data_IF_064558779990
#
_entry.id   IF_064558779990
#
_cell.length_a   1.000
_cell.length_b   1.000
_cell.length_c   1.000
_cell.angle_alpha   90.00
_cell.angle_beta   90.00
_cell.angle_gamma   90.00
#
_symmetry.space_group_name_H-M   'P 1'
#
loop_
_entity.id
_entity.type
_entity.pdbx_description
1 polymer ?
#
# COMPACT_ATOMS: atom_id res chain seq x y z
N UNK A 1 -12.78 3.00 3.37
CA UNK A 1 -12.69 1.82 3.11
C UNK A 1 -12.66 0.71 3.41
N UNK A 2 -12.00 0.24 4.51
CA UNK A 2 -12.44 -0.71 4.99
C UNK A 2 -11.52 -2.09 4.43
N UNK A 3 -10.41 -1.49 3.73
CA UNK A 3 -9.36 -2.01 2.69
C UNK A 3 -8.20 -2.76 3.54
N UNK A 4 -7.75 -1.98 4.91
CA UNK A 4 -7.17 -2.72 5.93
C UNK A 4 -5.34 -2.15 5.78
N UNK A 5 -5.33 -1.17 5.47
CA UNK A 5 -4.06 -1.19 4.82
C UNK A 5 -3.92 -0.42 5.96
N UNK A 6 -4.58 1.11 6.57
CA UNK A 6 -4.11 1.62 7.65
C UNK A 6 -3.38 0.57 9.04
N UNK A 7 -4.42 -0.47 9.31
CA UNK A 7 -4.35 -1.78 10.10
C UNK A 7 -2.72 -1.83 9.83
N UNK A 8 -2.18 -2.46 8.60
CA UNK A 8 -1.44 -3.63 8.27
C UNK A 8 -0.13 -2.42 8.23
N UNK A 9 0.49 -1.11 8.06
CA UNK A 9 0.83 -0.16 8.49
C UNK A 9 1.47 0.04 9.81
N UNK A 10 0.23 0.41 11.20
CA UNK A 10 0.10 -0.09 12.54
C UNK A 10 0.79 -1.14 12.75
N UNK A 11 0.66 -2.39 12.51
CA UNK A 11 1.22 -3.69 12.39
C UNK A 11 2.65 -3.76 11.96
N UNK A 12 3.21 -2.92 10.86
CA UNK A 12 4.50 -2.97 10.34
C UNK A 12 5.10 -1.78 10.89
N UNK A 13 4.80 -0.88 11.23
CA UNK A 13 5.45 0.21 11.99
C UNK A 13 5.49 0.23 13.52
N UNK A 14 5.12 -0.95 14.02
CA UNK A 14 4.71 -1.34 15.19
C UNK A 14 4.05 0.09 16.24
N UNK A 15 2.92 0.21 15.75
CA UNK A 15 2.39 1.57 16.47
C UNK A 15 0.86 0.57 16.62
N UNK A 16 0.45 1.04 17.97
CA UNK A 16 -1.15 0.89 18.44
C UNK A 16 -2.16 1.33 17.47
N UNK A 17 -3.38 1.04 17.31
CA UNK A 17 -4.57 1.55 16.57
C UNK A 17 -5.14 1.40 18.15
N UNK A 18 -5.40 2.79 18.25
CA UNK A 18 -6.53 3.96 19.47
C UNK A 18 -7.69 3.55 18.63
N UNK A 19 -7.98 4.01 17.58
CA UNK A 19 -9.71 3.88 17.48
C UNK A 19 -9.89 3.42 16.01
N UNK A 20 -11.04 3.51 15.20
CA UNK A 20 -11.08 3.23 14.04
C UNK A 20 -12.53 4.26 13.65
N UNK A 21 -12.06 5.51 12.79
CA UNK A 21 -13.15 6.04 12.62
C UNK A 21 -13.56 5.93 11.47
N UNK A 22 -15.18 5.65 11.56
CA UNK A 22 -15.97 5.46 10.03
C UNK A 22 -16.00 6.45 8.98
N UNK A 23 -15.98 6.21 7.65
CA UNK A 23 -16.07 7.23 6.80
C UNK A 23 -17.87 7.53 6.65
N UNK A 24 -17.93 8.20 7.75
CA UNK A 24 -19.41 8.18 8.00
C UNK A 24 -19.60 10.01 7.61
N UNK A 25 -21.15 10.01 6.33
CA UNK A 25 -21.60 11.43 6.01
C UNK A 25 -21.32 12.56 7.03
N UNK A 26 -22.04 12.22 8.28
CA UNK A 26 -22.15 13.22 8.80
C UNK A 26 -21.01 13.66 9.87
N UNK A 27 -20.35 12.84 9.85
CA UNK A 27 -18.71 13.29 10.58
C UNK A 27 -18.17 14.27 9.28
N UNK A 28 -18.37 13.88 8.70
CA UNK A 28 -17.67 14.99 7.00
C UNK A 28 -18.09 16.39 7.18
N UNK A 29 -19.65 16.36 7.01
CA UNK A 29 -20.47 17.27 6.91
C UNK A 29 -19.96 18.49 8.14
N UNK A 30 -20.30 17.59 9.53
CA UNK A 30 -19.95 18.09 11.03
C UNK A 30 -18.51 19.18 11.25
N UNK A 31 -17.59 18.56 10.72
CA UNK A 31 -15.94 18.48 10.10
C UNK A 31 -15.53 19.89 9.53
N UNK A 32 -16.41 19.96 8.19
CA UNK A 32 -16.57 20.82 7.23
C UNK A 32 -16.54 21.83 7.81
N UNK A 33 -17.86 21.82 8.53
CA UNK A 33 -18.73 23.08 9.55
C UNK A 33 -18.07 23.79 10.67
N UNK A 34 -16.96 23.15 10.93
CA UNK A 34 -16.18 23.63 12.40
C UNK A 34 -17.07 22.75 13.47
N UNK A 35 -18.18 22.06 13.65
CA UNK A 35 -18.75 21.58 14.44
C UNK A 35 -17.95 20.71 15.52
N UNK A 36 -18.62 20.81 16.92
CA UNK A 36 -17.96 19.66 17.84
C UNK A 36 -18.89 18.15 17.28
N UNK A 37 -17.68 17.21 16.87
CA UNK A 37 -18.58 15.95 17.19
C UNK A 37 -18.41 14.98 18.01
N UNK A 38 -17.63 15.09 19.21
CA UNK A 38 -17.03 14.29 20.11
C UNK A 38 -17.92 14.35 21.00
N UNK A 39 -19.04 15.13 21.45
CA UNK A 39 -20.32 15.41 22.23
C UNK A 39 -20.40 14.32 23.05
N UNK A 40 -20.69 13.96 24.49
CA UNK A 40 -21.13 12.73 24.85
C UNK A 40 -22.78 12.88 24.39
N UNK A 41 -23.47 13.90 24.21
CA UNK A 41 -24.94 13.60 24.01
C UNK A 41 -25.23 13.28 22.07
N UNK A 42 -24.08 12.95 21.91
CA UNK A 42 -23.85 12.97 20.45
C UNK A 42 -23.63 11.64 19.76
N UNK A 43 -24.21 11.28 18.58
CA UNK A 43 -24.14 9.46 17.85
C UNK A 43 -22.20 9.45 18.21
N UNK A 44 -21.63 9.90 18.17
CA UNK A 44 -20.41 9.60 17.90
C UNK A 44 -19.80 9.92 19.55
N UNK A 45 -19.97 10.24 20.33
CA UNK A 45 -19.67 10.28 21.92
C UNK A 45 -19.28 8.78 22.51
N UNK A 46 -19.47 8.06 22.38
CA UNK A 46 -18.62 7.05 22.74
C UNK A 46 -17.38 6.25 22.21
N UNK A 47 -17.60 6.82 21.07
CA UNK A 47 -16.90 6.81 19.83
C UNK A 47 -15.00 7.19 20.13
N UNK A 48 -15.64 8.64 20.21
CA UNK A 48 -14.44 9.72 20.91
C UNK A 48 -13.91 9.36 22.47
N UNK A 49 -15.09 9.21 23.48
CA UNK A 49 -14.60 8.56 25.20
C UNK A 49 -14.16 7.58 24.63
N UNK A 50 -14.26 6.73 24.07
CA UNK A 50 -13.20 5.27 23.88
C UNK A 50 -11.99 5.50 23.51
N UNK A 51 -11.52 6.56 22.57
CA UNK A 51 -10.28 6.97 21.82
C UNK A 51 -9.41 7.71 22.94
N UNK A 52 -9.93 8.91 23.84
CA UNK A 52 -9.36 9.34 24.93
C UNK A 52 -9.28 8.64 25.75
N UNK A 53 -10.32 7.36 26.60
CA UNK A 53 -9.50 6.79 27.13
C UNK A 53 -8.24 5.84 26.62
N UNK A 54 -8.31 5.23 25.62
CA UNK A 54 -7.12 4.57 25.46
C UNK A 54 -5.57 5.62 24.82
N UNK A 55 -6.16 7.11 24.33
CA UNK A 55 -5.07 8.52 24.49
C UNK A 55 -4.31 8.35 25.71
N UNK A 56 -5.03 8.31 26.76
CA UNK A 56 -4.57 8.51 27.72
C UNK A 56 -4.27 7.21 28.33
N UNK A 57 -4.18 6.13 28.11
CA UNK A 57 -3.76 5.13 28.79
C UNK A 57 -2.48 4.47 27.91
N UNK A 58 -2.20 5.19 26.64
CA UNK A 58 -1.33 4.66 25.62
C UNK A 58 0.13 4.98 26.30
N UNK A 59 0.96 3.73 26.38
CA UNK A 59 2.42 4.07 26.73
C UNK A 59 2.66 5.02 25.61
N UNK A 60 4.29 6.04 25.81
CA UNK A 60 5.14 6.10 24.83
C UNK A 60 6.18 5.52 24.00
N UNK A 61 5.90 4.85 22.32
CA UNK A 61 6.49 3.91 22.01
C UNK A 61 7.39 4.68 20.67
N UNK A 62 8.38 3.59 20.65
CA UNK A 62 9.07 4.43 19.33
C UNK A 62 8.81 3.30 18.30
N UNK A 63 8.15 4.01 16.79
CA UNK A 63 7.55 3.15 15.92
C UNK A 63 9.40 2.75 14.94
N UNK A 64 8.79 1.95 14.34
CA UNK A 64 9.99 1.09 12.79
C UNK A 64 9.45 1.93 12.04
N UNK A 65 10.27 2.85 11.16
CA UNK A 65 9.96 3.66 10.15
C UNK A 65 10.07 2.48 8.92
N UNK A 66 9.22 2.42 8.10
CA UNK A 66 9.01 1.07 7.10
C UNK A 66 10.31 2.45 5.51
N UNK A 67 10.76 1.38 5.31
CA UNK A 67 11.10 2.50 3.98
C UNK A 67 10.41 2.38 2.27
N UNK A 68 10.89 2.28 1.33
CA UNK A 68 9.96 2.22 0.26
C UNK A 68 9.60 0.74 -0.33
N UNK A 69 10.14 0.04 0.04
CA UNK A 69 9.79 -1.47 -0.05
C UNK A 69 9.08 -1.83 0.61
N UNK A 70 8.87 -1.32 1.68
CA UNK A 70 8.76 -2.04 3.18
C UNK A 70 6.93 -1.60 3.18
N UNK A 71 6.84 -0.12 2.73
CA UNK A 71 5.72 0.52 2.54
C UNK A 71 4.94 -0.22 1.10
N UNK A 72 5.56 -0.28 0.09
CA UNK A 72 4.68 -1.28 -1.24
C UNK A 72 4.46 -2.41 -0.59
N UNK A 73 5.13 -3.21 -0.12
CA UNK A 73 4.70 -4.86 0.39
C UNK A 73 3.49 -4.40 1.58
N UNK A 74 3.06 -3.44 1.91
CA UNK A 74 1.40 -3.31 2.27
C UNK A 74 0.22 -3.41 1.48
N UNK A 75 0.67 -3.59 0.34
CA UNK A 75 -0.48 -3.49 -0.70
C UNK A 75 -0.75 -4.58 -1.47
N UNK A 76 -1.69 -5.06 -2.46
CA UNK A 76 -1.88 -6.29 -3.19
C UNK A 76 -0.42 -6.15 -4.41
N UNK A 77 -0.15 -7.09 -4.95
CA UNK A 77 0.82 -7.21 -5.57
C UNK A 77 0.20 -6.40 -6.97
N UNK A 78 -0.74 -6.82 -7.59
CA UNK A 78 -1.76 -6.41 -8.52
C UNK A 78 -1.74 -4.94 -8.76
N UNK A 79 -1.93 -4.16 -7.59
CA UNK A 79 -1.66 -2.65 -7.29
C UNK A 79 -0.65 -1.63 -7.51
N UNK A 80 0.40 -2.37 -7.08
CA UNK A 80 2.36 -2.30 -6.63
C UNK A 80 2.80 -2.51 -8.22
N UNK A 81 2.15 -3.05 -9.19
CA UNK A 81 2.81 -3.93 -9.46
C UNK A 81 4.08 -5.08 -9.51
N UNK A 82 3.63 -5.12 -8.58
CA UNK A 82 4.89 -6.03 -8.07
C UNK A 82 4.67 -7.33 -8.58
N UNK A 83 3.73 -7.73 -9.36
CA UNK A 83 3.94 -8.93 -10.31
C UNK A 83 4.20 -8.81 -11.41
N UNK A 84 4.70 -7.33 -12.24
CA UNK A 84 5.00 -7.66 -12.89
C UNK A 84 5.97 -8.09 -13.30
N UNK A 85 5.58 -9.39 -14.33
CA UNK A 85 7.06 -10.00 -14.76
C UNK A 85 7.31 -9.39 -16.18
N UNK A 86 8.90 -9.11 -16.11
CA UNK A 86 9.29 -8.15 -17.56
C UNK A 86 10.07 -9.02 -18.22
N UNK A 87 9.53 -8.96 -19.70
CA UNK A 87 10.50 -10.00 -19.99
C UNK A 87 11.31 -9.04 -21.45
N UNK A 88 12.65 -9.92 -21.34
CA UNK A 88 14.12 -9.32 -22.03
C UNK A 88 13.48 -8.85 -23.05
N UNK A 89 13.90 -8.03 -23.57
CA UNK A 89 13.74 -7.38 -24.71
C UNK A 89 14.77 -8.15 -25.73
N UNK A 90 13.98 -8.38 -27.04
CA UNK A 90 14.62 -9.01 -27.80
C UNK A 90 15.82 -8.47 -28.60
N UNK A 91 16.47 -9.03 -29.43
CA UNK A 91 17.55 -8.08 -30.03
C UNK A 91 16.87 -7.38 -31.44
N UNK A 92 15.80 -7.81 -31.42
CA UNK A 92 15.13 -6.63 -32.64
C UNK A 92 14.31 -5.06 -31.42
N UNK A 93 14.35 -5.81 -30.97
CA UNK A 93 13.83 -4.73 -30.21
C UNK A 93 14.70 -3.55 -29.41
N UNK A 94 16.09 -4.09 -29.23
CA UNK A 94 17.49 -3.10 -28.82
C UNK A 94 17.45 -2.74 -30.02
N UNK A 95 18.07 -3.30 -30.98
CA UNK A 95 18.25 -2.55 -32.56
C UNK A 95 17.83 -1.95 -33.39
N UNK A 96 16.35 -2.34 -33.86
CA UNK A 96 15.47 -1.59 -34.39
C UNK A 96 15.94 -2.21 -35.81
N UNK A 97 15.86 -0.98 -36.89
CA UNK A 97 16.92 -1.29 -38.23
C UNK A 97 17.87 -1.48 -38.63
N UNK A 98 18.39 -1.82 -36.89
CA UNK A 98 20.13 -2.70 -37.39
C UNK A 98 19.91 -3.95 -36.79
N UNK A 99 18.92 -4.36 -36.49
CA UNK A 99 18.28 -5.74 -36.11
C UNK A 99 18.89 -6.79 -37.55
N UNK A 100 20.27 -7.43 -37.22
CA UNK A 100 20.51 -8.58 -38.06
C UNK A 100 20.34 -9.93 -38.32
N UNK A 101 19.91 -10.69 -38.98
CA UNK A 101 19.65 -12.10 -38.65
C UNK A 101 21.18 -12.88 -38.26
N UNK A 102 21.41 -13.73 -37.39
CA UNK A 102 22.36 -14.17 -36.91
C UNK A 102 22.95 -14.82 -37.85
N UNK A 103 23.76 -15.54 -38.98
CA UNK A 103 24.08 -16.32 -39.70
C UNK A 103 24.65 -17.52 -38.67
N UNK A 104 24.27 -18.64 -39.00
CA UNK A 104 24.25 -20.12 -38.58
C UNK A 104 25.82 -20.66 -38.86
N UNK A 105 26.83 -20.68 -38.41
CA UNK A 105 27.95 -21.40 -38.53
C UNK A 105 27.78 -22.92 -38.30
N UNK A 106 26.75 -24.13 -38.39
CA UNK A 106 26.48 -25.06 -38.35
C UNK A 106 27.00 -25.94 -38.89
N UNK A 107 27.41 -26.83 -38.91
CA UNK A 107 28.31 -27.77 -40.19
C UNK A 107 27.02 -28.96 -40.39
N UNK A 108 26.15 -29.11 -41.45
CA UNK A 108 25.56 -29.85 -41.62
C UNK A 108 26.60 -31.11 -42.43
N UNK A 109 26.42 -32.64 -41.96
CA UNK A 109 26.97 -33.62 -42.45
C UNK A 109 26.26 -34.17 -43.70
N UNK A 110 26.99 -34.73 -44.64
CA UNK A 110 26.53 -34.86 -45.62
C UNK A 110 26.01 -36.75 -45.45
N UNK A 111 24.89 -37.37 -45.31
CA UNK A 111 25.02 -39.21 -45.39
C UNK A 111 25.28 -39.14 -46.86
N UNK A 112 26.55 -39.76 -47.01
CA UNK A 112 26.89 -40.61 -48.45
C UNK A 112 27.01 -41.96 -47.89
#
# INVERSE_FOLDING_TARGET
DGTGEAAAFAKAADIPVLASIPQDDDLRKKSANYQIVGTAAGPWGDLFGALAEEVAGAPPIRPKPLDQDGLLNLFDSKDTGGDFVLVPATDTDMRGKHAKPQKSLEVIYDEV
#
